data_IF_091509664492
#
_entry.id   IF_091509664492
#
_cell.length_a   1.000
_cell.length_b   1.000
_cell.length_c   1.000
_cell.angle_alpha   90.00
_cell.angle_beta   90.00
_cell.angle_gamma   90.00
#
_symmetry.space_group_name_H-M   'P 1'
#
loop_
_entity.id
_entity.type
_entity.pdbx_description
1 polymer ?
#
# COMPACT_ATOMS: atom_id res chain seq x y z
N UNK A 1 23.33 -17.93 -7.66
CA UNK A 1 23.03 -18.65 -6.53
C UNK A 1 21.41 -18.73 -6.88
N UNK A 2 20.66 -19.55 -6.46
CA UNK A 2 19.30 -19.51 -6.82
C UNK A 2 18.18 -18.95 -5.42
N UNK A 3 17.65 -18.52 -4.85
CA UNK A 3 16.65 -17.85 -4.03
C UNK A 3 16.09 -18.67 -3.16
N UNK A 4 16.39 -18.83 -1.74
CA UNK A 4 15.78 -19.75 -1.13
C UNK A 4 14.16 -20.05 -1.38
N UNK A 5 13.70 -21.21 -1.41
CA UNK A 5 12.27 -22.14 -1.82
C UNK A 5 11.67 -21.08 -2.95
N UNK A 6 12.66 -21.04 -3.60
CA UNK A 6 12.61 -20.65 -5.44
C UNK A 6 11.75 -21.97 -6.12
N UNK A 7 11.97 -23.34 -5.52
CA UNK A 7 11.06 -24.37 -6.16
C UNK A 7 9.51 -24.38 -5.75
N UNK A 8 9.42 -23.77 -4.22
CA UNK A 8 7.99 -23.62 -3.92
C UNK A 8 7.22 -22.06 -4.26
N UNK A 9 7.87 -21.29 -4.74
CA UNK A 9 7.43 -20.16 -5.36
C UNK A 9 7.32 -18.95 -4.09
N UNK A 10 8.40 -19.11 -3.22
CA UNK A 10 8.55 -18.30 -2.28
C UNK A 10 9.92 -17.44 -2.41
N UNK A 11 10.73 -17.82 -3.70
CA UNK A 11 12.12 -17.29 -3.45
C UNK A 11 12.21 -15.73 -4.40
N UNK A 12 12.99 -14.85 -3.72
CA UNK A 12 13.05 -13.74 -4.44
C UNK A 12 14.21 -13.38 -4.72
N UNK A 13 14.20 -12.32 -5.87
CA UNK A 13 15.53 -11.37 -5.61
C UNK A 13 15.35 -9.90 -4.99
N UNK A 14 16.42 -9.36 -4.57
CA UNK A 14 16.21 -8.19 -4.03
C UNK A 14 17.37 -7.09 -5.01
N UNK A 15 16.78 -5.39 -4.69
CA UNK A 15 17.07 -4.69 -4.97
C UNK A 15 17.77 -3.72 -4.26
N UNK A 16 18.22 -2.79 -4.22
CA UNK A 16 17.95 -1.17 -3.13
C UNK A 16 19.01 -0.07 -3.94
N UNK A 17 19.12 0.67 -3.68
CA UNK A 17 19.71 1.83 -3.75
C UNK A 17 21.26 1.32 -3.69
N UNK A 18 21.48 0.74 -2.62
CA UNK A 18 23.06 0.26 -2.54
C UNK A 18 23.74 -0.63 -3.35
N UNK A 19 22.65 -1.56 -4.05
CA UNK A 19 23.37 -2.84 -4.37
C UNK A 19 23.53 -2.85 -5.88
N UNK A 20 24.15 -1.32 -6.58
CA UNK A 20 24.74 -1.37 -7.54
C UNK A 20 24.44 -2.01 -9.01
N UNK A 21 22.73 -1.88 -8.86
CA UNK A 21 22.05 -2.00 -9.74
C UNK A 21 22.09 -3.59 -10.11
N UNK A 22 22.52 -4.38 -9.57
CA UNK A 22 21.98 -5.91 -9.76
C UNK A 22 21.34 -6.67 -8.25
N UNK A 23 20.01 -7.26 -9.14
CA UNK A 23 19.33 -8.16 -8.94
C UNK A 23 20.34 -9.33 -7.81
N UNK A 24 20.09 -9.36 -6.37
CA UNK A 24 20.59 -10.93 -5.92
C UNK A 24 19.41 -11.30 -5.00
N UNK A 25 19.83 -12.92 -5.12
CA UNK A 25 19.11 -14.07 -4.86
C UNK A 25 19.42 -14.04 -3.20
N UNK A 26 17.75 -13.50 -3.18
CA UNK A 26 17.55 -13.49 -1.39
C UNK A 26 17.99 -14.99 -0.88
N UNK A 27 18.42 -14.74 0.07
CA UNK A 27 18.70 -16.39 1.24
C UNK A 27 17.59 -16.86 2.54
N UNK A 28 16.80 -15.74 2.03
CA UNK A 28 15.90 -15.69 3.12
C UNK A 28 14.42 -15.71 1.86
N UNK A 29 13.48 -16.87 2.66
CA UNK A 29 11.96 -16.86 1.74
C UNK A 29 10.86 -16.25 2.58
N UNK A 30 10.14 -15.84 1.32
CA UNK A 30 9.16 -15.04 1.39
C UNK A 30 7.91 -15.75 2.64
N UNK A 31 8.29 -16.65 3.14
CA UNK A 31 7.25 -17.69 4.11
C UNK A 31 7.82 -17.04 5.52
N UNK A 32 9.07 -16.33 5.60
CA UNK A 32 9.38 -15.88 6.91
C UNK A 32 9.27 -14.06 7.35
N UNK A 33 8.89 -13.33 8.40
CA UNK A 33 9.11 -12.06 8.14
C UNK A 33 10.61 -11.41 8.23
N UNK A 34 11.40 -12.23 8.29
CA UNK A 34 12.72 -11.61 8.86
C UNK A 34 13.51 -11.69 7.11
N UNK A 35 12.51 -11.33 6.12
CA UNK A 35 13.06 -10.57 4.77
C UNK A 35 12.73 -9.53 4.36
N UNK A 36 13.45 -9.06 3.19
CA UNK A 36 13.47 -7.40 2.74
C UNK A 36 11.67 -6.70 3.04
N UNK A 37 10.66 -7.41 2.65
CA UNK A 37 9.02 -6.98 2.48
C UNK A 37 8.74 -7.08 4.08
N UNK A 38 8.90 -8.30 4.44
CA UNK A 38 8.62 -8.49 6.04
C UNK A 38 9.15 -7.06 6.91
N UNK A 39 10.84 -6.87 7.25
CA UNK A 39 11.21 -5.74 7.39
C UNK A 39 10.43 -4.31 7.58
N UNK A 40 10.10 -4.04 5.97
CA UNK A 40 9.58 -3.17 5.39
C UNK A 40 8.22 -2.91 6.14
N UNK A 41 7.43 -4.21 6.61
CA UNK A 41 5.96 -3.73 7.24
C UNK A 41 6.41 -4.31 8.75
N UNK A 42 7.58 -4.62 9.58
CA UNK A 42 7.74 -4.83 10.94
C UNK A 42 7.18 -3.27 11.17
N UNK A 43 7.59 -2.00 10.96
CA UNK A 43 7.46 -0.74 12.00
C UNK A 43 5.45 -0.57 12.20
N UNK A 44 4.90 -1.16 10.94
CA UNK A 44 3.37 -1.07 10.67
C UNK A 44 3.20 -2.24 11.96
N UNK A 45 3.25 -3.56 12.00
CA UNK A 45 3.02 -4.45 12.88
C UNK A 45 3.38 -4.29 14.23
N UNK A 46 4.21 -3.57 14.98
CA UNK A 46 4.91 -3.20 15.88
C UNK A 46 3.92 -1.71 16.53
N UNK A 47 3.40 -1.10 15.81
CA UNK A 47 2.39 -0.07 16.08
C UNK A 47 1.25 0.13 15.76
N UNK A 48 0.42 -0.94 15.54
CA UNK A 48 -0.98 -0.99 14.97
C UNK A 48 -2.11 -0.09 15.85
N UNK A 49 -1.74 -0.01 17.10
CA UNK A 49 -2.23 0.61 18.36
C UNK A 49 -2.02 2.53 17.94
N UNK A 50 -0.56 3.07 17.70
CA UNK A 50 -0.15 3.93 17.41
C UNK A 50 -0.87 4.82 16.57
N UNK A 51 -1.80 5.70 17.06
CA UNK A 51 -2.79 7.03 16.31
C UNK A 51 -2.27 8.08 15.99
N UNK A 52 -1.02 8.17 15.81
CA UNK A 52 0.02 9.15 15.26
C UNK A 52 0.27 8.44 13.47
N UNK A 53 0.82 6.89 13.94
CA UNK A 53 0.89 6.08 12.40
C UNK A 53 0.03 6.13 11.23
N UNK A 54 0.66 7.01 10.32
CA UNK A 54 -0.47 6.88 9.05
C UNK A 54 -0.70 5.44 8.35
N UNK A 55 -1.66 4.62 8.26
CA UNK A 55 -1.74 3.81 7.43
C UNK A 55 -2.66 3.76 6.20
N UNK A 56 -2.69 3.03 5.32
CA UNK A 56 -3.89 2.97 4.65
C UNK A 56 -3.04 1.68 3.09
N UNK A 57 -3.91 0.77 3.46
CA UNK A 57 -3.68 -0.78 2.83
C UNK A 57 -4.87 -0.79 1.73
N UNK A 58 -4.38 -0.94 0.48
CA UNK A 58 -5.20 -1.19 -0.77
C UNK A 58 -4.63 -2.60 -1.88
N UNK A 59 -6.36 -3.17 -2.02
CA UNK A 59 -5.86 -4.22 -2.96
C UNK A 59 -7.21 -4.91 -3.09
N UNK A 60 -7.43 -4.98 -4.78
CA UNK A 60 -8.79 -4.97 -5.25
C UNK A 60 -8.96 -6.75 -5.15
N UNK A 61 -7.86 -7.35 -4.43
CA UNK A 61 -8.47 -8.94 -4.06
C UNK A 61 -7.54 -9.04 -2.34
N UNK A 62 -8.44 -8.10 -1.15
CA UNK A 62 -7.65 -8.33 0.07
C UNK A 62 -7.69 -9.53 0.23
N UNK A 63 -6.82 -9.67 1.99
CA UNK A 63 -7.36 -10.79 2.41
C UNK A 63 -8.19 -10.72 3.32
N UNK A 64 -9.06 -12.48 3.55
CA UNK A 64 -10.41 -12.31 4.50
C UNK A 64 -10.08 -11.61 5.82
N UNK A 65 -8.96 -11.96 6.03
CA UNK A 65 -8.94 -11.18 7.56
C UNK A 65 -8.35 -9.75 7.72
N UNK A 66 -8.70 -9.35 6.78
CA UNK A 66 -9.00 -7.71 6.49
C UNK A 66 -9.77 -7.62 7.14
N UNK A 67 -9.82 -6.22 8.74
CA UNK A 67 -10.54 -5.92 9.51
C UNK A 67 -11.47 -5.59 8.42
N UNK A 68 -12.94 -5.41 8.43
CA UNK A 68 -14.05 -4.72 7.92
C UNK A 68 -13.75 -3.38 8.48
N UNK A 69 -13.36 -2.43 7.83
CA UNK A 69 -13.17 -1.15 7.93
C UNK A 69 -14.17 0.00 7.28
N UNK A 70 -15.09 0.46 8.80
CA UNK A 70 -15.37 1.48 8.24
C UNK A 70 -15.04 2.65 7.69
N UNK A 71 -15.67 3.29 6.93
CA UNK A 71 -14.98 4.45 5.92
C UNK A 71 -14.79 6.00 7.12
N UNK A 72 -14.12 6.94 6.78
CA UNK A 72 -13.97 7.92 8.03
C UNK A 72 -15.56 7.99 8.09
N UNK A 73 -16.50 7.80 7.72
CA UNK A 73 -18.01 8.26 7.97
C UNK A 73 -18.94 7.05 8.83
N UNK A 74 -18.44 6.20 8.84
CA UNK A 74 -18.42 5.17 9.89
C UNK A 74 -19.16 4.04 8.69
N UNK A 75 -19.03 4.47 7.20
CA UNK A 75 -20.18 3.65 6.66
C UNK A 75 -19.07 2.70 6.02
N UNK A 76 -19.26 1.20 6.17
CA UNK A 76 -18.60 -0.14 5.30
C UNK A 76 -18.39 0.31 4.34
N UNK A 77 -17.16 -0.03 3.67
CA UNK A 77 -16.50 -0.13 2.21
C UNK A 77 -17.83 -1.15 1.51
N UNK A 78 -18.39 -1.16 0.94
CA UNK A 78 -19.31 -2.11 0.11
C UNK A 78 -19.12 -2.13 -0.95
N UNK A 79 -18.69 -3.38 -1.36
CA UNK A 79 -18.70 -4.09 -2.47
C UNK A 79 -19.75 -4.01 -3.41
N UNK A 80 -20.99 -3.42 -2.46
CA UNK A 80 -22.66 -3.46 -3.27
C UNK A 80 -22.58 -1.57 -3.66
N UNK A 81 -21.95 -1.30 -3.40
CA UNK A 81 -21.91 0.23 -4.10
C UNK A 81 -21.99 0.69 -5.84
N UNK A 82 -21.45 -0.76 -6.39
CA UNK A 82 -21.36 -0.83 -8.16
C UNK A 82 -20.11 0.48 -8.50
N UNK A 83 -19.40 0.66 -7.46
CA UNK A 83 -18.86 1.46 -7.82
C UNK A 83 -17.30 0.81 -8.19
N UNK A 84 -16.71 1.10 -9.88
CA UNK A 84 -15.51 0.18 -10.29
C UNK A 84 -14.27 0.87 -9.34
N UNK A 85 -13.53 0.11 -8.98
CA UNK A 85 -12.14 -0.29 -8.15
C UNK A 85 -10.63 -0.08 -9.17
N UNK A 86 -9.79 0.55 -8.92
CA UNK A 86 -8.90 0.66 -9.73
C UNK A 86 -8.16 -1.23 -9.37
N UNK A 87 -7.15 -2.18 -10.02
CA UNK A 87 -7.01 -3.19 -10.60
C UNK A 87 -5.90 -2.83 -10.14
N UNK A 88 -5.42 -2.39 -8.26
CA UNK A 88 -4.19 -1.55 -7.42
C UNK A 88 -3.83 -2.22 -6.10
N UNK A 89 -2.48 -2.34 -5.81
CA UNK A 89 -2.28 -3.11 -4.68
C UNK A 89 -0.92 -2.24 -3.96
N UNK A 90 -1.90 -2.39 -2.35
CA UNK A 90 -0.27 -1.25 -1.86
C UNK A 90 0.08 -0.82 -0.90
N UNK A 91 0.33 -0.66 -0.25
CA UNK A 91 0.73 0.13 0.94
C UNK A 91 1.01 1.75 1.39
N UNK A 92 0.46 2.62 2.14
CA UNK A 92 0.81 4.04 2.68
C UNK A 92 1.32 3.37 4.12
N UNK A 93 2.54 3.82 4.58
CA UNK A 93 3.09 4.19 6.20
C UNK A 93 3.53 5.59 5.87
N UNK A 94 3.25 6.40 6.76
CA UNK A 94 3.70 7.96 7.01
C UNK A 94 3.81 7.81 8.83
N UNK A 95 5.13 8.67 9.45
CA UNK A 95 4.80 9.03 10.55
C UNK A 95 5.60 10.51 10.68
N UNK A 96 4.73 11.19 11.02
CA UNK A 96 5.35 12.77 11.22
C UNK A 96 6.63 13.11 12.07
N UNK A 97 6.32 11.94 12.84
CA UNK A 97 7.80 12.13 14.15
C UNK A 97 8.97 11.86 13.43
N UNK A 98 9.01 11.14 12.19
CA UNK A 98 10.18 10.83 11.62
C UNK A 98 10.18 11.38 10.39
N UNK A 99 9.46 12.44 9.81
CA UNK A 99 9.29 13.12 8.70
C UNK A 99 9.22 12.70 7.52
N UNK A 100 8.84 11.57 7.61
CA UNK A 100 9.05 10.26 6.32
C UNK A 100 8.08 8.83 6.62
N UNK A 101 7.81 8.35 5.45
CA UNK A 101 7.23 7.33 5.37
C UNK A 101 7.61 6.24 3.94
N UNK A 102 6.75 5.27 3.71
CA UNK A 102 6.74 4.76 2.75
C UNK A 102 5.76 4.51 2.11
N UNK A 103 5.86 3.94 0.50
CA UNK A 103 5.38 3.72 -0.33
C UNK A 103 5.28 2.52 -0.42
N UNK A 104 4.66 1.09 -0.58
CA UNK A 104 5.21 0.33 -0.97
C UNK A 104 3.71 -0.29 -1.88
N UNK A 105 4.13 -0.33 -3.42
CA UNK A 105 3.76 -0.66 -4.38
C UNK A 105 3.74 -2.44 -5.05
N UNK A 106 2.83 -3.15 -5.07
CA UNK A 106 3.15 -4.64 -5.26
C UNK A 106 1.82 -5.38 -6.22
N UNK A 107 2.06 -6.44 -6.56
CA UNK A 107 0.93 -6.94 -7.56
C UNK A 107 0.40 -8.25 -6.33
N UNK A 108 0.96 -8.36 -5.49
CA UNK A 108 0.25 -9.68 -4.60
C UNK A 108 -1.09 -9.54 -4.06
N UNK A 109 -1.97 -10.41 -4.93
CA UNK A 109 -3.34 -10.51 -3.79
C UNK A 109 -3.30 -11.02 -2.66
N UNK A 110 -4.06 -10.60 -2.19
CA UNK A 110 -4.36 -11.13 -0.11
C UNK A 110 -3.14 -10.64 0.38
N UNK A 111 -2.55 -9.66 -0.04
CA UNK A 111 -1.24 -8.86 0.88
C UNK A 111 -1.41 -7.57 0.92
N UNK A 112 -0.94 -7.26 2.16
CA UNK A 112 -0.68 -7.27 3.46
C UNK A 112 -2.09 -7.75 4.12
N UNK A 113 -1.92 -8.59 4.92
CA UNK A 113 -2.89 -8.72 5.90
C UNK A 113 -2.62 -7.90 7.05
N UNK A 114 -3.75 -7.22 7.68
CA UNK A 114 -3.77 -6.26 8.71
C UNK A 114 -3.11 -6.44 9.93
N UNK A 115 -3.48 -7.76 10.36
CA UNK A 115 -3.22 -8.16 12.03
C UNK A 115 -1.35 -8.91 11.64
N UNK A 116 -0.67 -9.07 11.14
CA UNK A 116 0.12 -9.51 11.22
C UNK A 116 1.01 -10.02 9.06
N UNK A 117 2.34 -10.52 9.23
CA UNK A 117 2.91 -10.52 8.23
C UNK A 117 2.25 -12.49 8.06
N UNK A 118 1.51 -12.45 6.82
CA UNK A 118 1.85 -13.19 5.95
C UNK A 118 1.63 -13.09 4.23
N UNK A 119 2.96 -13.78 3.79
CA UNK A 119 2.73 -14.03 2.29
C UNK A 119 1.89 -15.05 2.00
N UNK A 120 0.95 -14.35 1.31
CA UNK A 120 -0.42 -16.18 0.52
C UNK A 120 0.44 -16.94 -0.43
N UNK A 121 0.05 -18.17 0.13
CA UNK A 121 0.60 -19.03 -0.71
C UNK A 121 -0.02 -19.56 -2.23
N UNK A 122 -1.32 -18.33 -2.35
CA UNK A 122 -2.09 -18.22 -3.51
C UNK A 122 -1.21 -17.14 -4.60
N UNK A 123 -0.22 -16.42 -4.06
CA UNK A 123 0.71 -15.47 -4.87
C UNK A 123 2.11 -16.45 -5.21
N UNK A 124 2.28 -17.97 -4.53
CA UNK A 124 3.46 -18.54 -5.24
C UNK A 124 3.26 -19.22 -6.25
N UNK A 125 1.91 -19.00 -6.75
CA UNK A 125 2.17 -19.31 -8.86
C UNK A 125 2.27 -18.92 -9.38
N UNK A 126 2.77 -17.65 -9.60
CA UNK A 126 3.16 -16.66 -10.84
C UNK A 126 4.28 -15.83 -9.76
N UNK A 127 4.91 -15.09 -10.83
CA UNK A 127 6.21 -14.24 -10.49
C UNK A 127 5.24 -12.99 -10.03
N UNK A 128 5.71 -12.31 -8.88
CA UNK A 128 5.38 -11.03 -8.20
C UNK A 128 6.63 -10.09 -8.47
N UNK A 129 6.00 -8.78 -8.25
CA UNK A 129 6.66 -7.88 -8.05
C UNK A 129 6.27 -6.74 -7.01
N UNK A 130 7.67 -6.06 -6.19
CA UNK A 130 6.92 -5.29 -5.22
C UNK A 130 8.29 -4.06 -5.46
N UNK A 131 7.46 -3.01 -5.45
CA UNK A 131 8.38 -1.36 -5.26
C UNK A 131 8.11 -0.89 -4.29
N UNK A 132 9.45 -0.23 -3.22
CA UNK A 132 9.22 0.46 -1.89
C UNK A 132 10.22 1.56 -2.19
N UNK A 133 9.41 2.75 -1.94
CA UNK A 133 9.71 3.92 -2.00
C UNK A 133 9.42 4.81 -0.83
N UNK A 134 11.00 5.37 -0.01
CA UNK A 134 10.84 6.01 0.99
C UNK A 134 10.67 7.55 0.87
N UNK A 135 9.76 8.12 1.19
CA UNK A 135 9.52 9.27 0.81
C UNK A 135 9.33 10.51 2.31
N UNK A 136 9.47 11.46 1.85
CA UNK A 136 9.51 12.62 2.76
C UNK A 136 7.79 12.72 2.72
N UNK A 137 7.38 13.24 4.26
CA UNK A 137 5.86 13.74 4.81
C UNK A 137 5.13 14.42 3.93
N UNK A 138 6.18 15.29 2.88
CA UNK A 138 5.48 16.45 2.15
C UNK A 138 5.13 15.69 0.90
N UNK A 139 5.46 14.77 0.44
CA UNK A 139 5.18 13.74 -0.88
C UNK A 139 3.89 13.11 -0.60
N UNK A 140 3.03 13.23 0.70
CA UNK A 140 1.98 12.26 0.80
C UNK A 140 0.54 13.67 0.23
N UNK A 141 0.80 14.95 -0.06
CA UNK A 141 -0.14 15.48 -0.52
C UNK A 141 -0.47 15.27 -1.86
N UNK A 142 0.75 14.94 -2.95
CA UNK A 142 0.73 13.90 -3.73
C UNK A 142 0.56 12.72 -4.27
N UNK A 143 0.61 11.78 -3.12
CA UNK A 143 0.41 10.29 -3.16
C UNK A 143 -0.68 10.17 -3.17
N UNK A 144 -1.60 11.65 -1.92
CA UNK A 144 -3.24 11.74 -1.74
C UNK A 144 -3.99 11.75 -2.88
N UNK A 145 -3.46 12.39 -3.90
CA UNK A 145 -4.20 12.71 -5.33
C UNK A 145 -3.73 11.63 -6.03
N UNK A 146 -2.51 10.80 -5.99
CA UNK A 146 -2.37 9.92 -7.34
C UNK A 146 -3.15 8.74 -7.31
N UNK A 147 -3.67 8.53 -5.64
CA UNK A 147 -4.68 7.39 -4.88
C UNK A 147 -5.85 7.58 -5.50
N UNK A 148 -6.13 8.88 -5.29
CA UNK A 148 -7.74 9.58 -5.70
C UNK A 148 -8.11 9.63 -6.90
N UNK A 149 -6.78 9.73 -8.15
CA UNK A 149 -7.06 9.17 -9.21
C UNK A 149 -7.38 7.88 -9.55
N UNK A 150 -6.44 6.62 -9.29
CA UNK A 150 -6.43 5.26 -9.20
C UNK A 150 -7.60 4.60 -8.57
N UNK A 151 -8.34 5.67 -7.69
CA UNK A 151 -9.33 4.64 -6.99
C UNK A 151 -9.54 3.53 -6.40
N UNK A 152 -8.12 3.08 -5.33
CA UNK A 152 -7.90 1.79 -4.97
C UNK A 152 -9.22 1.37 -4.18
N UNK A 153 -9.25 -0.31 -4.40
CA UNK A 153 -9.99 -0.57 -3.22
C UNK A 153 -9.31 -0.58 -1.86
N UNK A 154 -9.54 0.22 -0.88
CA UNK A 154 -9.01 0.14 0.88
C UNK A 154 -10.03 -0.52 1.90
N UNK A 155 -8.94 -1.55 2.34
CA UNK A 155 -9.13 -2.50 3.27
C UNK A 155 -8.77 -2.16 5.05
N UNK A 156 -7.54 -1.60 5.21
CA UNK A 156 -7.16 -1.07 6.20
C UNK A 156 -6.95 0.41 6.20
N UNK A 157 -7.10 0.86 7.20
CA UNK A 157 -6.28 2.07 7.14
C UNK A 157 -6.44 3.24 8.61
N UNK A 158 -5.78 4.08 8.55
CA UNK A 158 -5.28 4.80 9.79
C UNK A 158 -5.67 6.20 9.58
N UNK A 159 -6.57 7.25 9.92
CA UNK A 159 -6.08 8.65 9.27
C UNK A 159 -5.55 9.60 10.00
N UNK A 160 -5.05 9.76 10.61
CA UNK A 160 -4.03 11.19 11.82
C UNK A 160 -4.99 12.11 10.61
N UNK A 161 -4.71 13.40 12.22
CA UNK A 161 -5.26 14.55 11.34
C UNK A 161 -4.17 15.40 10.80
N UNK A 162 -3.11 15.22 11.16
CA UNK A 162 -1.91 15.81 10.02
C UNK A 162 -1.94 15.33 8.77
N UNK A 163 -1.98 14.08 8.95
CA UNK A 163 -2.20 13.68 7.66
C UNK A 163 -3.05 13.93 6.61
N UNK A 164 -4.42 14.12 7.23
CA UNK A 164 -5.70 15.28 6.70
C UNK A 164 -5.93 16.36 6.33
N UNK A 165 -5.12 16.97 6.91
CA UNK A 165 -4.39 18.18 6.92
C UNK A 165 -3.08 18.19 5.84
N UNK A 166 -2.27 17.60 5.69
CA UNK A 166 -1.30 17.70 4.21
C UNK A 166 -1.95 17.02 3.68
N UNK A 167 -2.99 16.12 2.72
CA UNK A 167 -3.79 15.50 2.17
C UNK A 167 -5.05 15.47 2.34
N UNK A 168 -5.92 16.55 1.95
CA UNK A 168 -6.85 16.00 1.87
C UNK A 168 -7.59 15.24 0.59
N UNK A 169 -7.02 15.05 -0.17
CA UNK A 169 -7.41 13.97 -1.32
C UNK A 169 -7.31 12.59 -0.77
N UNK A 170 -6.41 12.63 0.53
CA UNK A 170 -6.28 10.67 1.27
C UNK A 170 -7.68 10.63 1.67
N UNK A 171 -8.40 12.16 2.33
CA UNK A 171 -9.67 11.82 2.86
C UNK A 171 -10.74 11.38 2.02
N UNK A 172 -10.74 11.69 0.62
CA UNK A 172 -11.58 11.63 -0.10
C UNK A 172 -11.36 10.41 -0.86
N UNK A 173 -10.45 10.01 -0.70
CA UNK A 173 -10.20 7.90 -1.14
C UNK A 173 -10.94 7.17 -0.29
N UNK A 174 -10.68 7.51 1.07
CA UNK A 174 -11.02 7.33 2.15
C UNK A 174 -12.54 7.14 2.45
N UNK A 175 -12.52 8.36 1.78
CA UNK A 175 -14.43 8.06 1.46
C UNK A 175 -15.02 7.62 0.50
N UNK A 176 -14.27 6.75 -0.40
CA UNK A 176 -14.66 6.23 -1.36
C UNK A 176 -15.19 7.70 -2.36
N UNK A 177 -15.04 8.90 -2.81
CA UNK A 177 -15.05 9.65 -3.12
C UNK A 177 -14.93 9.45 -5.04
N UNK A 178 -15.18 9.58 -5.72
CA UNK A 178 -15.04 9.61 -7.40
C UNK A 178 -14.32 10.92 -8.01
N UNK A 179 -12.78 10.49 -8.54
CA UNK A 179 -12.33 11.58 -9.49
C UNK A 179 -13.52 11.53 -10.80
N UNK A 180 -13.98 12.98 -11.25
CA UNK A 180 -14.74 13.07 -12.31
C UNK A 180 -16.24 12.71 -12.77
N UNK A 181 -16.98 12.64 -11.27
CA UNK A 181 -18.38 12.59 -11.49
C UNK A 181 -18.44 14.08 -11.12
N UNK A 182 -18.23 15.18 -11.53
CA UNK A 182 -18.57 16.40 -11.50
C UNK A 182 -18.60 16.69 -13.33
N UNK A 183 -19.98 16.92 -13.96
CA UNK A 183 -19.81 16.88 -15.34
C UNK A 183 -19.13 17.91 -16.05
N UNK A 184 -18.44 18.26 -15.53
CA UNK A 184 -17.27 20.00 -16.34
C UNK A 184 -15.87 19.69 -15.82
N UNK A 185 -15.05 19.22 -16.34
CA UNK A 185 -13.67 18.89 -16.74
C UNK A 185 -12.71 17.88 -16.42
N UNK A 186 -13.13 16.65 -17.31
CA UNK A 186 -12.19 15.86 -17.31
C UNK A 186 -11.05 16.13 -17.87
N UNK A 187 -10.75 17.45 -17.96
CA UNK A 187 -9.08 17.75 -18.70
C UNK A 187 -8.06 17.80 -17.36
N UNK A 188 -7.30 16.73 -17.63
CA UNK A 188 -6.12 16.61 -16.93
C UNK A 188 -5.31 18.11 -16.84
N UNK A 189 -5.79 18.80 -15.44
CA UNK A 189 -5.16 20.05 -15.02
C UNK A 189 -3.84 19.78 -13.99
N UNK A 190 -2.68 19.03 -14.23
CA UNK A 190 -1.90 19.22 -13.19
C UNK A 190 -0.60 19.37 -14.87
N UNK A 191 0.07 20.66 -14.53
CA UNK A 191 1.63 20.75 -15.09
C UNK A 191 2.33 19.95 -14.32
N UNK A 192 2.55 19.14 -15.23
CA UNK A 192 3.78 18.33 -14.62
C UNK A 192 5.16 19.02 -14.74
N UNK A 193 5.34 20.16 -13.86
CA UNK A 193 6.69 21.05 -14.06
C UNK A 193 7.40 19.93 -13.47
N UNK A 194 8.44 19.34 -14.60
CA UNK A 194 9.57 18.35 -14.71
C UNK A 194 10.65 20.08 -14.52
#
# INVERSE_FOLDING_TARGET
AEPADASDGYGFYYLDSTSKAALKPSPVSLKFDHNAIGYTMAPYYERMEDEELLHVFYNDEHAINSTETKNVEGKISDSASGVKKGHTKGVLLFDKKAGSGIWLVHSVPKFPQADKYVYPFTATKYGQQFLCLTLDVQTLAQLGTVLFYNHPDVYSFRLPEWAKEISPDLEKVLLNKQYNKDPDNTNLQQPLIV
#
